data_IF_800370469501
#
_entry.id   IF_800370469501
#
_cell.length_a   1.000
_cell.length_b   1.000
_cell.length_c   1.000
_cell.angle_alpha   90.00
_cell.angle_beta   90.00
_cell.angle_gamma   90.00
#
_symmetry.space_group_name_H-M   'P 1'
#
loop_
_entity.id
_entity.type
_entity.pdbx_description
1 polymer ?
#
# COMPACT_ATOMS: atom_id res chain seq x y z
N UNK A 1 3.92 8.38 30.87
CA UNK A 1 3.64 8.45 31.98
C UNK A 1 4.77 8.16 32.90
N UNK A 2 5.37 6.47 33.04
CA UNK A 2 6.58 6.00 33.71
C UNK A 2 7.85 6.26 33.38
N UNK A 3 7.77 6.93 32.15
CA UNK A 3 9.30 7.17 31.21
C UNK A 3 9.49 8.60 31.18
N UNK A 4 8.44 9.48 31.42
CA UNK A 4 8.69 10.83 31.92
C UNK A 4 8.73 10.78 33.06
N UNK A 5 8.26 10.34 33.91
CA UNK A 5 8.75 10.13 35.74
C UNK A 5 10.18 9.95 35.68
N UNK A 6 10.29 8.67 35.16
CA UNK A 6 11.99 7.82 35.30
C UNK A 6 12.93 8.86 34.67
N UNK A 7 13.17 9.62 33.86
CA UNK A 7 14.06 10.59 33.20
C UNK A 7 14.01 11.81 34.05
N UNK A 8 13.07 12.43 34.55
CA UNK A 8 12.41 13.36 35.93
C UNK A 8 13.39 13.35 37.06
N UNK A 9 13.20 12.14 37.63
CA UNK A 9 14.22 11.84 38.55
C UNK A 9 15.60 11.57 38.17
N UNK A 10 15.85 11.31 36.67
CA UNK A 10 17.86 10.99 36.58
C UNK A 10 18.14 12.18 36.48
N UNK A 11 17.66 13.21 35.30
CA UNK A 11 17.47 14.07 36.02
C UNK A 11 18.26 15.41 37.29
N UNK A 12 17.80 14.86 38.18
CA UNK A 12 17.90 15.76 39.47
C UNK A 12 18.53 14.85 40.65
N UNK A 13 18.72 13.73 40.57
CA UNK A 13 19.10 12.88 41.20
C UNK A 13 20.51 11.90 40.83
N UNK A 14 20.95 11.89 39.34
CA UNK A 14 21.68 10.98 38.50
C UNK A 14 21.48 9.16 38.73
N UNK A 15 20.32 9.09 39.30
CA UNK A 15 20.33 7.39 39.95
C UNK A 15 18.81 7.17 38.38
N UNK A 16 19.49 6.61 37.45
CA UNK A 16 19.20 5.84 36.16
C UNK A 16 17.89 4.77 36.83
N UNK A 17 16.88 4.54 36.93
CA UNK A 17 15.42 4.03 37.14
C UNK A 17 15.43 3.10 35.72
N UNK A 18 15.56 1.80 35.77
CA UNK A 18 15.04 0.98 34.64
C UNK A 18 13.94 0.70 34.39
N UNK A 19 13.17 1.27 33.39
CA UNK A 19 11.37 1.05 33.40
C UNK A 19 11.24 -0.26 32.71
N UNK A 20 10.90 -1.58 32.67
CA UNK A 20 10.46 -2.13 32.38
C UNK A 20 8.95 -2.36 32.03
N UNK A 21 8.66 -2.31 30.52
CA UNK A 21 7.29 -1.92 30.09
C UNK A 21 6.86 -3.97 30.23
N UNK A 22 5.81 -4.15 30.83
CA UNK A 22 4.94 -5.28 30.97
C UNK A 22 5.10 -5.80 29.72
N UNK A 23 5.04 -7.20 29.49
CA UNK A 23 4.82 -7.91 27.97
C UNK A 23 3.21 -8.20 27.37
N UNK A 24 2.94 -7.22 26.33
CA UNK A 24 1.98 -7.00 25.93
C UNK A 24 1.26 -8.37 25.30
N UNK A 25 0.61 -8.94 26.48
CA UNK A 25 0.08 -9.81 26.11
C UNK A 25 -1.34 -10.14 25.49
N UNK A 26 -1.89 -8.72 25.46
CA UNK A 26 -3.17 -8.73 24.25
C UNK A 26 -2.98 -9.07 22.81
N UNK A 27 -1.68 -8.62 22.40
CA UNK A 27 -1.21 -9.08 21.30
C UNK A 27 -1.03 -10.38 20.51
N UNK A 28 -0.69 -11.08 21.71
CA UNK A 28 -0.37 -12.65 21.54
C UNK A 28 -1.34 -13.29 21.65
N UNK A 29 -2.52 -13.00 22.87
CA UNK A 29 -4.00 -13.56 22.91
C UNK A 29 -4.40 -13.21 21.53
N UNK A 30 -4.54 -12.24 20.78
CA UNK A 30 -5.17 -11.93 19.73
C UNK A 30 -4.88 -12.08 18.79
N UNK A 31 -3.82 -12.98 18.39
CA UNK A 31 -3.14 -13.94 17.40
C UNK A 31 -3.60 -15.25 17.77
N UNK A 32 -3.29 -15.74 18.65
CA UNK A 32 -3.62 -17.05 19.10
C UNK A 32 -5.34 -17.34 19.00
N UNK A 33 -6.12 -16.31 19.12
CA UNK A 33 -7.26 -16.31 19.10
C UNK A 33 -7.51 -16.34 17.45
N UNK A 34 -6.87 -15.67 16.82
CA UNK A 34 -7.09 -15.18 15.55
C UNK A 34 -6.79 -16.93 14.61
N UNK A 35 -5.76 -17.63 15.25
CA UNK A 35 -5.17 -18.95 14.66
C UNK A 35 -6.33 -19.75 15.01
N UNK A 36 -6.98 -19.82 16.16
CA UNK A 36 -8.09 -21.09 16.08
C UNK A 36 -9.15 -20.44 15.44
N UNK A 37 -9.71 -19.49 15.21
CA UNK A 37 -10.77 -18.73 14.25
C UNK A 37 -10.81 -18.97 13.31
N UNK A 38 -9.00 -19.15 12.58
CA UNK A 38 -8.93 -19.57 11.19
C UNK A 38 -9.06 -21.19 10.68
N UNK A 39 -8.41 -22.00 11.78
CA UNK A 39 -8.10 -22.93 11.96
C UNK A 39 -9.71 -24.08 12.16
N UNK A 40 -10.63 -23.50 12.84
CA UNK A 40 -12.08 -23.78 12.93
C UNK A 40 -12.43 -23.66 11.86
N UNK A 41 -12.58 -22.59 11.28
CA UNK A 41 -13.02 -21.98 9.77
C UNK A 41 -12.69 -22.84 8.61
N UNK A 42 -11.17 -23.46 8.90
CA UNK A 42 -10.37 -23.82 7.83
C UNK A 42 -11.43 -25.55 7.52
N UNK A 43 -11.65 -25.77 9.03
CA UNK A 43 -11.99 -27.58 9.65
C UNK A 43 -13.83 -27.66 9.31
N UNK A 44 -14.41 -26.63 9.40
CA UNK A 44 -16.21 -25.83 9.02
C UNK A 44 -16.19 -26.56 7.53
N UNK A 45 -15.14 -25.98 6.86
CA UNK A 45 -15.08 -25.63 5.61
C UNK A 45 -14.10 -26.87 4.63
N UNK A 46 -14.00 -28.08 5.29
CA UNK A 46 -12.84 -28.85 4.75
C UNK A 46 -13.39 -29.74 3.57
N UNK A 47 -14.62 -29.62 3.34
CA UNK A 47 -14.93 -30.31 1.94
C UNK A 47 -14.92 -28.81 0.59
N UNK A 48 -14.41 -28.00 1.30
CA UNK A 48 -14.95 -26.97 -0.31
C UNK A 48 -13.95 -25.95 0.13
N UNK A 49 -12.64 -26.69 -0.07
CA UNK A 49 -10.87 -26.01 0.26
C UNK A 49 -10.43 -25.65 -1.50
N UNK A 50 -11.50 -25.52 -2.05
CA UNK A 50 -11.10 -25.45 -3.55
C UNK A 50 -10.43 -23.85 -3.91
N UNK A 51 -11.19 -22.64 -2.91
CA UNK A 51 -10.12 -21.33 -2.71
C UNK A 51 -8.89 -21.79 -2.72
N UNK A 52 -8.28 -22.31 -1.54
CA UNK A 52 -6.81 -22.27 -1.11
C UNK A 52 -6.14 -23.01 -2.46
N UNK A 53 -6.51 -23.99 -2.89
CA UNK A 53 -5.79 -24.35 -3.97
C UNK A 53 -5.50 -23.16 -5.41
N UNK A 54 -6.23 -22.41 -5.50
CA UNK A 54 -6.37 -21.62 -6.72
C UNK A 54 -5.50 -20.79 -6.91
N UNK A 55 -4.50 -21.14 -7.18
CA UNK A 55 -3.08 -20.42 -7.71
C UNK A 55 -2.92 -18.86 -7.90
N UNK A 56 -4.53 -18.31 -8.87
CA UNK A 56 -4.59 -17.31 -9.33
C UNK A 56 -5.69 -16.21 -7.79
N UNK A 57 -6.19 -16.85 -6.82
CA UNK A 57 -6.24 -16.29 -5.80
C UNK A 57 -5.42 -15.66 -5.01
N UNK A 58 -3.92 -16.80 -5.00
CA UNK A 58 -2.58 -16.11 -4.34
C UNK A 58 -1.93 -15.24 -4.99
N UNK A 59 -1.85 -15.25 -6.13
CA UNK A 59 -1.33 -14.30 -7.33
C UNK A 59 -1.87 -12.66 -6.85
N UNK A 60 -3.46 -12.55 -6.78
CA UNK A 60 -3.73 -11.71 -6.57
C UNK A 60 -3.53 -10.85 -5.38
N UNK A 61 -3.99 -11.84 -4.19
CA UNK A 61 -3.19 -11.47 -2.80
C UNK A 61 -2.20 -11.00 -2.76
N UNK A 62 -0.95 -11.49 -3.27
CA UNK A 62 0.41 -11.04 -3.64
C UNK A 62 0.66 -9.62 -4.19
N UNK A 63 0.15 -9.70 -5.51
CA UNK A 63 0.02 -8.57 -6.29
C UNK A 63 -0.54 -7.40 -5.36
N UNK A 64 -1.89 -8.02 -4.77
CA UNK A 64 -2.60 -6.79 -3.81
C UNK A 64 -1.45 -6.35 -2.94
N UNK A 65 -0.44 -7.46 -1.59
CA UNK A 65 -0.16 -6.75 -0.63
C UNK A 65 1.05 -6.47 -1.44
N UNK A 66 1.80 -6.41 -2.21
CA UNK A 66 2.89 -5.41 -2.86
C UNK A 66 2.30 -3.61 -3.38
N UNK A 67 0.85 -3.50 -3.93
CA UNK A 67 0.80 -2.26 -3.46
C UNK A 67 0.41 -1.80 -2.53
N UNK A 68 -0.09 -2.29 -1.33
CA UNK A 68 -0.42 -1.87 -0.21
C UNK A 68 0.87 -1.27 0.73
N UNK A 69 1.84 -2.42 0.42
CA UNK A 69 3.07 -2.05 1.08
C UNK A 69 3.46 -0.46 0.34
N UNK A 70 3.79 -0.91 -1.07
CA UNK A 70 4.88 0.13 -2.14
C UNK A 70 4.18 1.39 -1.98
N UNK A 71 2.47 1.53 -1.97
CA UNK A 71 2.22 2.90 -1.62
C UNK A 71 2.06 3.58 -0.51
N UNK A 72 2.98 3.28 0.83
CA UNK A 72 3.49 3.33 2.04
C UNK A 72 1.98 3.25 3.28
N UNK A 73 1.67 2.42 3.01
CA UNK A 73 0.41 1.86 4.18
C UNK A 73 1.01 1.90 5.65
N UNK A 74 2.63 1.61 5.34
CA UNK A 74 3.21 1.64 6.76
C UNK A 74 3.27 2.99 7.44
N UNK A 75 3.76 4.05 6.87
CA UNK A 75 4.02 5.33 6.92
C UNK A 75 2.66 5.84 7.44
N UNK A 76 1.63 5.64 6.60
CA UNK A 76 0.32 6.58 7.38
C UNK A 76 -0.23 5.24 8.78
N UNK A 77 0.46 3.95 9.25
CA UNK A 77 0.37 3.16 10.04
C UNK A 77 0.93 3.81 11.57
N UNK A 78 2.23 4.11 10.95
CA UNK A 78 3.00 5.28 12.11
C UNK A 78 2.93 6.72 12.27
N UNK A 79 2.17 7.14 11.67
CA UNK A 79 2.35 8.54 11.50
C UNK A 79 0.73 9.04 11.90
N UNK A 80 -0.13 8.22 11.12
CA UNK A 80 -1.57 8.99 11.73
C UNK A 80 -2.04 9.95 11.05
N UNK A 81 -1.32 10.30 9.27
CA UNK A 81 -1.66 11.78 8.97
C UNK A 81 -3.46 11.57 8.72
N UNK A 82 -4.10 12.69 8.95
CA UNK A 82 -5.24 13.21 8.11
C UNK A 82 -5.91 12.43 6.79
N UNK A 83 -6.84 12.04 6.46
CA UNK A 83 -7.67 11.57 5.48
C UNK A 83 -7.33 12.57 4.44
N UNK A 84 -7.85 13.50 4.51
CA UNK A 84 -8.21 14.68 3.55
C UNK A 84 -7.82 16.19 4.48
N UNK A 85 -6.98 17.01 3.96
CA UNK A 85 -6.92 18.56 4.54
C UNK A 85 -8.01 19.06 3.55
N UNK A 86 -8.49 19.98 4.43
CA UNK A 86 -9.19 21.25 4.22
C UNK A 86 -8.50 22.61 4.20
N UNK A 87 -8.37 23.27 2.97
CA UNK A 87 -8.03 24.73 2.97
C UNK A 87 -8.87 25.30 2.77
N UNK A 88 -8.37 26.95 2.75
CA UNK A 88 -9.26 28.57 2.57
C UNK A 88 -9.94 28.29 1.23
N UNK A 89 -9.19 27.40 0.26
CA UNK A 89 -9.62 27.39 -1.52
C UNK A 89 -10.22 26.01 -1.47
N UNK A 90 -10.63 25.19 -0.68
CA UNK A 90 -11.50 23.81 -1.02
C UNK A 90 -10.48 22.76 -0.01
N UNK A 91 -10.77 21.52 -0.61
CA UNK A 91 -10.30 20.30 -0.21
C UNK A 91 -8.77 19.84 -1.04
N UNK A 92 -7.36 19.70 -0.36
CA UNK A 92 -6.36 19.35 -0.66
C UNK A 92 -6.58 17.63 -0.63
N UNK A 93 -6.18 16.97 -1.78
CA UNK A 93 -6.41 15.39 -1.88
C UNK A 93 -4.76 15.13 -1.85
N UNK A 94 -4.24 15.47 -2.00
CA UNK A 94 -2.13 15.49 -2.14
C UNK A 94 -1.78 16.63 -1.26
N UNK A 95 -0.55 16.14 -0.43
CA UNK A 95 0.10 17.02 0.18
C UNK A 95 1.25 17.83 -0.47
N UNK A 96 1.29 18.86 -0.44
CA UNK A 96 2.22 19.92 -1.01
C UNK A 96 3.49 19.60 -0.71
N UNK A 97 3.38 19.15 0.53
CA UNK A 97 5.82 18.46 0.87
C UNK A 97 6.08 17.44 0.44
N UNK A 98 7.17 16.69 0.06
CA UNK A 98 7.48 15.27 -0.37
C UNK A 98 7.65 14.52 1.09
N UNK A 99 7.68 15.05 2.06
CA UNK A 99 7.59 14.55 3.26
C UNK A 99 7.04 13.75 4.25
N UNK A 100 5.82 14.74 3.66
CA UNK A 100 4.33 14.13 4.04
C UNK A 100 3.25 13.38 2.85
N UNK A 101 2.48 12.76 3.58
CA UNK A 101 1.58 12.02 2.55
C UNK A 101 -0.02 11.78 3.39
N UNK A 102 -0.85 11.85 2.60
CA UNK A 102 -2.46 11.75 3.20
C UNK A 102 -2.98 10.68 3.14
N UNK A 103 -3.88 9.79 3.92
CA UNK A 103 -4.28 8.41 3.51
C UNK A 103 -4.77 8.66 1.87
N UNK A 104 -5.50 8.65 1.77
CA UNK A 104 -6.24 9.05 0.43
C UNK A 104 -5.34 9.51 -1.06
N UNK A 105 -4.17 10.23 -0.33
CA UNK A 105 -2.60 10.12 -1.36
C UNK A 105 -2.51 8.63 -1.57
N UNK A 106 -2.16 7.77 -0.56
CA UNK A 106 -1.94 6.37 -0.40
C UNK A 106 -2.74 5.42 -1.56
N UNK A 107 -4.09 5.81 -1.38
CA UNK A 107 -5.18 5.04 -2.20
C UNK A 107 -4.80 4.99 -3.67
N UNK A 108 -5.08 6.95 -4.13
CA UNK A 108 -4.36 6.90 -5.05
C UNK A 108 -3.30 6.43 -5.95
N UNK A 109 -2.37 6.30 -5.16
CA UNK A 109 -1.00 5.85 -6.24
C UNK A 109 -1.43 3.92 -5.42
N UNK A 110 -2.14 3.29 -4.94
CA UNK A 110 -2.62 1.93 -5.30
C UNK A 110 -2.91 2.07 -6.40
N UNK A 111 -3.87 2.72 -6.76
CA UNK A 111 -5.01 2.29 -7.87
C UNK A 111 -4.33 2.86 -9.72
N UNK A 112 -2.92 3.97 -9.23
CA UNK A 112 -2.61 4.08 -10.38
C UNK A 112 -1.34 3.10 -10.85
N UNK A 113 -0.69 2.53 -9.95
CA UNK A 113 0.20 1.51 -10.15
C UNK A 113 -0.82 0.11 -10.21
N UNK A 114 -1.69 -0.46 -9.86
CA UNK A 114 -2.30 -1.32 -10.08
C UNK A 114 -2.65 -1.49 -11.70
N UNK A 115 -2.87 0.13 -12.40
CA UNK A 115 -3.44 0.01 -13.55
C UNK A 115 -2.17 0.04 -14.26
N UNK A 116 -1.17 0.65 -14.14
CA UNK A 116 -0.03 0.14 -14.61
C UNK A 116 0.87 -1.02 -15.06
N UNK A 117 0.53 -1.92 -13.77
CA UNK A 117 0.68 -3.69 -13.71
C UNK A 117 -0.52 -3.89 -14.54
N UNK A 118 -1.80 -3.90 -14.32
CA UNK A 118 -2.73 -4.50 -15.40
C UNK A 118 -2.45 -4.51 -17.00
N UNK A 119 -1.61 -3.10 -17.22
CA UNK A 119 -1.23 -2.63 -18.86
C UNK A 119 -0.44 -3.25 -19.05
N UNK A 120 1.02 -3.80 -18.21
CA UNK A 120 2.13 -4.52 -18.24
C UNK A 120 1.70 -6.09 -18.22
N UNK A 121 0.71 -6.58 -17.82
CA UNK A 121 0.10 -8.03 -17.67
C UNK A 121 -0.69 -8.21 -19.11
N UNK A 122 -1.37 -7.07 -19.56
CA UNK A 122 -2.09 -7.42 -21.02
C UNK A 122 -1.17 -7.19 -22.25
N UNK A 123 0.09 -6.87 -22.17
CA UNK A 123 1.60 -6.69 -23.45
C UNK A 123 1.95 -8.13 -22.82
N UNK A 124 2.12 -8.61 -21.81
CA UNK A 124 2.83 -9.97 -21.52
C UNK A 124 1.92 -10.92 -22.20
N UNK A 125 0.61 -10.90 -21.94
CA UNK A 125 -0.04 -11.81 -21.86
C UNK A 125 -0.58 -11.80 -23.66
N UNK A 126 -0.56 -10.86 -23.93
CA UNK A 126 -0.47 -10.69 -25.86
C UNK A 126 0.44 -11.61 -25.91
N UNK A 127 1.80 -11.18 -25.79
CA UNK A 127 3.17 -11.67 -26.12
C UNK A 127 2.93 -13.16 -26.35
N UNK A 128 2.56 -13.70 -25.30
CA UNK A 128 2.97 -15.28 -24.60
C UNK A 128 0.89 -15.86 -25.48
N UNK A 129 0.12 -15.96 -25.73
CA UNK A 129 -1.18 -16.59 -26.24
C UNK A 129 -0.61 -16.66 -27.49
N UNK A 130 -1.57 -17.79 -27.66
CA UNK A 130 -1.10 -18.54 -29.00
C UNK A 130 -2.77 -18.52 -29.75
N UNK A 131 -3.14 -17.53 -30.21
CA UNK A 131 -4.74 -17.53 -30.95
C UNK A 131 -4.41 -16.11 -31.93
N UNK A 132 -5.59 -15.94 -32.22
CA UNK A 132 -6.15 -14.71 -33.08
C UNK A 132 -4.87 -13.75 -32.82
N UNK A 133 -4.28 -13.58 -34.30
CA UNK A 133 -3.24 -12.35 -34.38
C UNK A 133 -4.27 -10.80 -33.55
N UNK A 134 -5.93 -10.66 -34.74
CA UNK A 134 -6.63 -9.42 -34.28
C UNK A 134 -6.55 -8.89 -32.60
N UNK A 135 -6.81 -10.39 -31.71
CA UNK A 135 -7.09 -9.99 -30.49
C UNK A 135 -5.81 -9.44 -29.42
N UNK A 136 -4.97 -10.26 -30.32
CA UNK A 136 -3.47 -10.35 -29.36
C UNK A 136 -2.61 -8.47 -29.63
N UNK A 137 -3.08 -8.03 -30.80
CA UNK A 137 -2.79 -6.61 -31.43
C UNK A 137 -3.35 -5.55 -30.74
N UNK A 138 -4.44 -5.60 -30.40
CA UNK A 138 -5.40 -4.88 -29.69
C UNK A 138 -4.72 -4.86 -28.03
N UNK A 139 -4.97 -5.94 -27.43
CA UNK A 139 -4.46 -6.20 -26.29
C UNK A 139 -2.92 -5.64 -25.75
N UNK A 140 -2.34 -5.88 -27.13
CA UNK A 140 -0.97 -5.36 -26.60
C UNK A 140 -1.10 -3.60 -26.63
N UNK A 141 -2.04 -3.01 -27.60
CA UNK A 141 -2.20 -1.86 -28.00
C UNK A 141 -3.08 -1.21 -26.75
N UNK A 142 -3.65 -1.50 -26.32
CA UNK A 142 -4.51 -1.05 -25.29
C UNK A 142 -3.46 -1.04 -24.27
N UNK A 143 -2.92 -2.51 -24.13
CA UNK A 143 -1.78 -2.21 -22.61
C UNK A 143 -0.69 -1.53 -22.80
N UNK A 144 -0.31 -1.08 -23.69
CA UNK A 144 0.86 -0.16 -24.10
C UNK A 144 0.24 1.34 -23.81
N UNK A 145 -1.05 1.46 -24.27
CA UNK A 145 -1.83 3.16 -23.97
C UNK A 145 -1.87 3.26 -22.31
N UNK A 146 -2.32 2.11 -22.00
CA UNK A 146 -2.79 1.87 -20.42
C UNK A 146 -1.74 2.01 -19.50
N UNK A 147 0.25 1.68 -19.92
CA UNK A 147 0.82 1.91 -19.14
C UNK A 147 1.64 3.12 -19.40
N UNK A 148 1.27 3.88 -21.01
CA UNK A 148 1.96 5.28 -21.22
C UNK A 148 1.23 6.29 -20.20
N UNK A 149 -0.05 6.08 -20.28
CA UNK A 149 -1.21 7.01 -19.40
C UNK A 149 -0.88 7.21 -18.02
N UNK A 150 -1.05 6.03 -17.24
CA UNK A 150 -0.92 6.01 -16.01
C UNK A 150 0.35 6.23 -15.60
N UNK A 151 1.29 5.99 -15.80
CA UNK A 151 2.67 6.24 -15.83
C UNK A 151 3.06 7.36 -15.80
N UNK A 152 2.43 8.36 -16.91
CA UNK A 152 2.57 9.68 -17.15
C UNK A 152 1.46 10.50 -15.95
N UNK A 153 0.96 9.87 -15.32
CA UNK A 153 -0.12 10.51 -14.22
C UNK A 153 0.75 10.40 -13.11
N UNK A 154 0.99 9.21 -12.99
CA UNK A 154 1.84 9.05 -11.52
C UNK A 154 2.97 10.12 -12.12
N UNK A 155 3.92 10.50 -12.63
CA UNK A 155 5.12 11.34 -12.63
C UNK A 155 4.36 12.78 -12.66
N UNK A 156 3.48 12.59 -13.21
CA UNK A 156 2.74 14.34 -12.91
C UNK A 156 2.44 14.87 -11.05
N UNK A 157 1.99 13.60 -10.82
CA UNK A 157 1.70 13.75 -9.47
C UNK A 157 3.38 14.00 -8.55
N UNK A 158 3.82 13.15 -9.19
CA UNK A 158 5.43 12.89 -8.42
C UNK A 158 5.80 14.63 -8.46
N UNK A 159 6.03 14.87 -9.89
CA UNK A 159 6.53 16.32 -9.95
C UNK A 159 5.77 17.32 -9.13
N UNK A 160 4.44 17.20 -8.97
CA UNK A 160 3.74 18.18 -8.16
C UNK A 160 4.18 18.41 -6.86
N UNK A 161 4.44 17.34 -6.04
CA UNK A 161 4.98 17.00 -4.87
C UNK A 161 6.36 17.03 -5.02
N UNK A 162 7.32 17.11 -5.73
CA UNK A 162 8.84 17.50 -6.07
C UNK A 162 9.50 18.66 -6.55
N UNK A 163 8.99 19.71 -6.38
CA UNK A 163 9.18 20.92 -7.10
C UNK A 163 10.91 20.88 -8.07
N UNK A 164 11.69 20.36 -7.60
CA UNK A 164 12.77 20.59 -8.05
C UNK A 164 13.00 19.42 -9.39
N UNK A 165 11.49 18.34 -9.85
CA UNK A 165 11.64 17.55 -10.85
C UNK A 165 12.11 18.16 -12.03
N UNK A 166 12.81 18.20 -13.05
CA UNK A 166 12.50 18.71 -14.11
C UNK A 166 11.90 18.06 -15.59
N UNK A 167 11.54 16.69 -15.59
CA UNK A 167 11.21 16.07 -16.29
C UNK A 167 10.19 15.53 -16.39
N UNK A 168 8.93 15.44 -18.09
CA UNK A 168 7.52 15.20 -17.82
C UNK A 168 7.44 14.23 -19.08
N UNK A 169 6.61 13.22 -18.69
CA UNK A 169 6.55 12.21 -20.10
C UNK A 169 5.23 12.62 -20.78
N UNK A 170 4.01 12.48 -20.47
CA UNK A 170 2.98 12.79 -21.48
C UNK A 170 1.64 14.18 -21.15
N UNK A 171 2.14 14.29 -20.00
CA UNK A 171 1.38 15.66 -18.91
C UNK A 171 2.10 15.93 -18.21
N UNK A 172 2.32 17.72 -18.16
CA UNK A 172 3.13 17.99 -16.94
C UNK A 172 2.83 18.12 -15.58
#
# INVERSE_FOLDING_TARGET
AAESIAKWIAERTDIQIRVFRPPNYSGTLALVMLCILVAGFLYMRRNNLDFLYNKSLWAVCAVFFCFAMVSGQMWNHIRGPPFVHYTHNGVSYIHSSSQGQFVLESYIVIVLNAAVVIGMIMVTDAGSRKGDVRMRQIMAIVGLVLINVFFSIILSIFRSKAHGYPYSYLFK
#
